data_IF_515400568861
#
_entry.id   IF_515400568861
#
_cell.length_a   1.000
_cell.length_b   1.000
_cell.length_c   1.000
_cell.angle_alpha   90.00
_cell.angle_beta   90.00
_cell.angle_gamma   90.00
#
_symmetry.space_group_name_H-M   'P 1'
#
loop_
_entity.id
_entity.type
_entity.pdbx_description
1 polymer ?
#
# COMPACT_ATOMS: atom_id res chain seq x y z
N UNK A 1 -11.84 -18.86 -20.68
CA UNK A 1 -12.06 -17.09 -21.31
C UNK A 1 -11.40 -16.60 -20.42
N UNK A 2 -10.08 -16.04 -20.46
CA UNK A 2 -9.56 -15.38 -19.33
C UNK A 2 -9.97 -13.88 -19.22
N UNK A 3 -10.60 -13.73 -17.91
CA UNK A 3 -11.01 -12.11 -17.47
C UNK A 3 -9.92 -11.09 -17.68
N UNK A 4 -10.24 -9.99 -18.33
CA UNK A 4 -9.71 -8.91 -18.26
C UNK A 4 -10.03 -7.93 -17.23
N UNK A 5 -8.95 -7.74 -16.45
CA UNK A 5 -8.69 -6.75 -15.13
C UNK A 5 -7.88 -5.60 -15.15
N UNK A 6 -9.00 -4.55 -15.19
CA UNK A 6 -8.01 -3.17 -14.80
C UNK A 6 -7.76 -2.68 -13.57
N UNK A 7 -6.43 -2.24 -13.16
CA UNK A 7 -6.90 -2.29 -11.63
C UNK A 7 -6.62 -0.20 -11.69
N UNK A 8 -7.18 0.25 -10.84
CA UNK A 8 -7.24 1.60 -10.63
C UNK A 8 -6.56 2.01 -9.29
N UNK A 9 -6.18 3.01 -8.72
CA UNK A 9 -5.39 3.64 -8.40
C UNK A 9 -6.07 4.67 -8.08
N UNK A 10 -6.25 5.18 -6.19
CA UNK A 10 -7.27 6.01 -5.90
C UNK A 10 -6.55 7.50 -5.55
N UNK A 11 -6.93 8.58 -5.93
CA UNK A 11 -6.04 9.96 -5.72
C UNK A 11 -6.28 10.46 -4.73
N UNK A 12 -5.17 11.46 -3.86
CA UNK A 12 -5.57 11.99 -2.57
C UNK A 12 -6.92 12.60 -2.28
N UNK A 13 -7.09 12.51 -0.79
CA UNK A 13 -8.55 12.78 0.04
C UNK A 13 -9.44 11.77 -0.32
N UNK A 14 -8.98 10.46 -0.70
CA UNK A 14 -9.68 8.92 -0.80
C UNK A 14 -8.78 8.23 0.78
N UNK A 15 -7.69 8.76 1.34
CA UNK A 15 -7.34 8.10 2.67
C UNK A 15 -8.20 7.78 3.82
N UNK A 16 -8.16 7.36 5.08
CA UNK A 16 -8.73 6.92 6.17
C UNK A 16 -7.93 6.53 7.04
N UNK A 17 -7.96 6.98 8.29
CA UNK A 17 -7.31 6.70 9.36
C UNK A 17 -7.57 5.54 9.71
N UNK A 18 -5.71 4.61 9.98
CA UNK A 18 -5.57 3.02 9.75
C UNK A 18 -5.71 2.60 8.51
N UNK A 19 -5.73 2.97 7.44
CA UNK A 19 -5.52 2.68 6.27
C UNK A 19 -4.16 1.56 6.02
N UNK A 20 -3.97 0.93 5.53
CA UNK A 20 -2.96 -0.49 5.30
C UNK A 20 -2.61 -0.90 6.88
N UNK A 21 -2.73 -0.44 7.91
CA UNK A 21 -2.53 -1.03 9.13
C UNK A 21 -2.84 -3.09 8.96
N UNK A 22 -3.99 -3.15 8.45
CA UNK A 22 -3.99 -5.00 8.87
C UNK A 22 -3.28 -5.28 7.54
N UNK A 23 -3.00 -4.55 6.57
CA UNK A 23 -1.59 -4.95 5.48
C UNK A 23 -0.48 -5.27 6.07
N UNK A 24 0.24 -3.97 6.91
CA UNK A 24 1.30 -4.21 7.49
C UNK A 24 1.13 -4.97 8.64
N UNK A 25 0.41 -5.54 9.23
CA UNK A 25 0.65 -6.21 10.49
C UNK A 25 0.84 -7.74 10.10
N UNK A 26 0.11 -7.95 8.80
CA UNK A 26 0.22 -9.26 8.53
C UNK A 26 0.80 -10.05 7.51
N UNK A 27 1.18 -8.90 6.37
CA UNK A 27 1.79 -9.68 5.33
C UNK A 27 3.22 -8.95 5.55
N UNK A 28 4.12 -9.76 5.60
CA UNK A 28 5.64 -9.41 5.42
C UNK A 28 5.85 -8.16 4.13
N UNK A 29 5.74 -8.61 2.86
CA UNK A 29 5.93 -7.76 1.72
C UNK A 29 5.06 -6.56 1.97
N UNK A 30 3.97 -6.14 2.22
CA UNK A 30 3.40 -4.80 2.99
C UNK A 30 4.51 -4.11 4.12
N UNK A 31 5.38 -5.03 4.90
CA UNK A 31 6.00 -4.04 5.52
C UNK A 31 7.29 -3.81 5.10
N UNK A 32 8.06 -4.95 3.93
CA UNK A 32 9.08 -4.34 3.10
C UNK A 32 8.85 -2.99 2.39
N UNK A 33 7.56 -2.92 2.11
CA UNK A 33 7.12 -1.59 1.09
C UNK A 33 7.53 -0.42 1.80
N UNK A 34 6.82 -0.54 2.98
CA UNK A 34 6.44 0.26 4.14
C UNK A 34 8.04 1.43 4.65
N UNK A 35 8.94 0.04 4.58
CA UNK A 35 10.30 0.33 5.31
C UNK A 35 10.91 1.05 4.09
N UNK A 36 10.57 0.60 2.95
CA UNK A 36 11.42 1.07 1.93
C UNK A 36 11.57 2.71 1.74
N UNK A 37 9.90 3.06 1.78
CA UNK A 37 9.51 4.39 2.04
C UNK A 37 9.92 4.82 3.03
N UNK A 38 10.08 4.35 4.42
CA UNK A 38 11.03 5.47 5.94
C UNK A 38 12.25 5.62 5.28
N UNK A 39 12.62 4.48 4.70
CA UNK A 39 14.61 4.52 4.28
C UNK A 39 14.27 5.72 3.13
N UNK A 40 13.92 6.02 2.33
CA UNK A 40 13.81 7.26 1.63
C UNK A 40 13.19 8.59 1.90
N UNK A 41 12.16 8.55 3.06
CA UNK A 41 11.81 9.41 3.68
C UNK A 41 13.36 10.63 4.78
N UNK A 42 13.75 9.40 5.31
CA UNK A 42 15.21 9.99 6.28
C UNK A 42 16.11 10.18 5.42
N UNK A 43 16.02 10.76 4.42
CA UNK A 43 17.32 11.51 3.38
C UNK A 43 17.27 12.89 3.79
#
# INVERSE_FOLDING_TARGET
MTKKIAFIFPGQGSQKIGMGKNFYDNFASAKEVFQEIDDVLEQ
#
